data_IF_996598516166
#
_entry.id   IF_996598516166
#
_cell.length_a   1.000
_cell.length_b   1.000
_cell.length_c   1.000
_cell.angle_alpha   90.00
_cell.angle_beta   90.00
_cell.angle_gamma   90.00
#
_symmetry.space_group_name_H-M   'P 1'
#
loop_
_entity.id
_entity.type
_entity.pdbx_description
1 polymer ?
#
# COMPACT_ATOMS: atom_id res chain seq x y z
N UNK A 1 44.96 -9.38 25.80
CA UNK A 1 44.97 -8.33 26.32
C UNK A 1 44.54 -7.83 24.91
N UNK A 2 42.87 -7.50 24.79
CA UNK A 2 41.76 -6.64 23.91
C UNK A 2 42.43 -5.38 24.17
N UNK A 3 42.64 -4.90 23.19
CA UNK A 3 43.19 -3.36 22.61
C UNK A 3 42.39 -2.53 21.63
N UNK A 4 40.95 -3.08 21.98
CA UNK A 4 39.71 -2.29 21.31
C UNK A 4 38.40 -2.57 21.94
N UNK A 5 38.21 -2.43 23.62
CA UNK A 5 36.59 -1.83 23.99
C UNK A 5 36.68 -0.31 23.24
N UNK A 6 35.32 -0.70 22.55
CA UNK A 6 34.71 0.25 22.34
C UNK A 6 34.09 0.77 23.70
N UNK A 7 34.73 2.33 23.76
CA UNK A 7 34.00 3.14 24.73
C UNK A 7 32.65 3.21 25.59
N UNK A 8 32.79 3.18 26.78
CA UNK A 8 31.29 2.60 27.75
C UNK A 8 30.37 2.95 26.55
N UNK A 9 29.53 2.37 25.64
CA UNK A 9 28.48 3.46 25.08
C UNK A 9 27.02 4.11 25.65
N UNK A 10 26.83 4.77 25.88
CA UNK A 10 25.54 5.46 26.44
C UNK A 10 24.60 5.42 25.86
N UNK A 11 23.93 4.85 26.42
CA UNK A 11 22.15 5.43 26.04
C UNK A 11 21.34 6.52 26.55
N UNK A 12 20.79 7.47 26.03
CA UNK A 12 19.25 7.98 26.37
C UNK A 12 18.43 7.31 26.91
N UNK A 13 18.00 7.45 28.08
CA UNK A 13 16.71 6.52 28.47
C UNK A 13 15.92 7.80 28.07
N UNK A 14 14.23 6.42 27.67
CA UNK A 14 12.99 7.20 28.10
C UNK A 14 11.85 6.74 28.75
N UNK A 15 10.95 7.15 28.62
CA UNK A 15 9.78 6.97 29.33
C UNK A 15 8.88 6.02 28.30
N UNK A 16 7.73 5.30 28.61
CA UNK A 16 6.68 4.74 27.77
C UNK A 16 6.61 5.24 26.70
N UNK A 17 6.55 6.29 26.95
CA UNK A 17 5.36 7.96 25.91
C UNK A 17 6.74 8.16 25.08
N UNK A 18 8.09 7.61 25.10
CA UNK A 18 9.04 8.12 24.24
C UNK A 18 9.44 9.35 24.57
N UNK A 19 9.14 9.84 25.80
CA UNK A 19 10.13 11.33 26.46
C UNK A 19 11.22 11.11 27.10
N UNK A 20 11.96 12.05 26.70
CA UNK A 20 13.63 11.43 27.18
C UNK A 20 13.62 12.07 28.74
N UNK A 21 14.39 10.68 29.41
CA UNK A 21 14.30 11.24 31.38
C UNK A 21 15.61 12.23 31.74
N UNK A 22 16.56 12.36 30.52
CA UNK A 22 17.90 13.17 30.98
C UNK A 22 19.02 12.31 31.67
N UNK A 23 18.24 10.96 31.56
CA UNK A 23 19.10 9.82 32.30
C UNK A 23 20.14 9.46 31.40
N UNK A 24 21.25 9.01 31.53
CA UNK A 24 21.99 8.23 30.42
C UNK A 24 22.16 6.97 31.27
N UNK A 25 22.42 5.95 30.59
CA UNK A 25 22.77 4.79 30.89
C UNK A 25 23.64 3.81 29.77
N UNK A 26 23.95 3.34 30.63
CA UNK A 26 25.49 1.93 29.96
C UNK A 26 25.37 0.83 29.12
N UNK A 27 25.49 0.54 28.31
CA UNK A 27 24.67 -0.70 27.28
C UNK A 27 24.83 -1.97 28.02
N UNK A 28 26.11 -2.34 29.00
CA UNK A 28 26.68 -3.17 29.72
C UNK A 28 25.92 -3.61 31.31
N UNK A 29 24.73 -2.87 31.57
CA UNK A 29 24.45 -2.43 32.88
C UNK A 29 23.00 -3.06 32.69
N UNK A 30 22.03 -3.80 33.26
CA UNK A 30 20.57 -4.05 33.48
C UNK A 30 19.97 -2.70 33.27
N UNK A 31 18.88 -2.57 32.28
CA UNK A 31 18.21 -1.29 32.22
C UNK A 31 17.14 -1.07 33.24
N UNK A 32 17.07 0.15 34.12
CA UNK A 32 16.31 0.26 35.42
C UNK A 32 14.68 0.09 34.72
N UNK A 33 13.81 -0.38 35.89
CA UNK A 33 12.83 -0.50 35.85
C UNK A 33 11.78 0.96 35.15
N UNK A 34 11.04 0.56 34.24
CA UNK A 34 10.14 1.55 33.38
C UNK A 34 11.28 2.59 32.70
N UNK A 35 12.24 2.04 32.14
CA UNK A 35 13.00 2.65 31.54
C UNK A 35 13.41 1.75 29.84
N UNK A 36 13.26 2.77 29.07
CA UNK A 36 13.66 2.38 27.94
C UNK A 36 14.44 2.66 26.96
N UNK A 37 15.55 1.78 25.82
CA UNK A 37 16.58 3.03 24.94
C UNK A 37 15.66 2.92 23.93
N UNK A 38 16.38 3.47 22.40
CA UNK A 38 16.17 3.41 21.45
C UNK A 38 17.13 2.96 20.78
N UNK A 39 16.55 1.67 19.70
CA UNK A 39 17.42 0.89 18.82
C UNK A 39 16.72 1.32 17.42
N UNK A 40 17.80 1.01 16.73
CA UNK A 40 17.27 1.63 15.15
C UNK A 40 17.58 0.58 14.06
N UNK A 41 16.84 -0.66 12.64
CA UNK A 41 17.40 -0.51 11.86
C UNK A 41 17.07 0.28 10.56
N UNK A 42 17.84 0.20 10.03
CA UNK A 42 18.34 0.54 8.07
C UNK A 42 17.69 -1.03 7.41
N UNK A 43 16.71 -0.81 6.34
CA UNK A 43 16.26 -1.53 5.33
C UNK A 43 16.40 -0.66 4.33
N UNK A 44 17.68 -1.60 3.30
CA UNK A 44 18.19 -0.79 2.37
C UNK A 44 17.88 -1.86 1.11
N UNK A 45 17.19 -1.38 -0.13
CA UNK A 45 16.27 -1.76 -1.12
C UNK A 45 16.83 -1.08 -2.14
N UNK A 46 17.18 -2.35 -3.49
CA UNK A 46 17.93 -1.48 -4.68
C UNK A 46 16.50 -1.63 -5.01
N UNK A 47 16.82 -0.92 -6.86
CA UNK A 47 15.50 -1.06 -7.54
C UNK A 47 14.89 -2.34 -8.33
N UNK A 48 15.82 -3.26 -7.97
CA UNK A 48 15.08 -4.64 -8.23
C UNK A 48 14.18 -5.14 -6.93
N UNK A 49 13.82 -4.04 -6.49
CA UNK A 49 13.06 -4.71 -4.87
C UNK A 49 13.80 -5.97 -4.12
N UNK A 50 14.97 -5.93 -4.40
CA UNK A 50 16.06 -6.56 -3.37
C UNK A 50 16.08 -5.79 -2.08
N UNK A 51 16.32 -6.72 -1.16
CA UNK A 51 16.91 -6.15 0.15
C UNK A 51 18.52 -6.28 0.23
N UNK A 52 18.91 -5.34 1.11
CA UNK A 52 20.31 -5.71 1.19
C UNK A 52 20.67 -6.18 2.86
N UNK A 53 20.92 -7.26 2.75
CA UNK A 53 21.40 -7.99 3.87
C UNK A 53 22.52 -8.35 4.57
N UNK A 54 22.69 -8.60 5.34
CA UNK A 54 23.73 -8.29 6.06
C UNK A 54 23.96 -9.95 6.78
N UNK A 55 25.50 -10.43 6.98
CA UNK A 55 25.26 -11.62 8.20
C UNK A 55 25.86 -11.20 8.86
N UNK A 56 25.60 -11.43 10.38
CA UNK A 56 26.27 -10.89 11.96
C UNK A 56 27.43 -11.96 11.83
N UNK A 57 28.55 -10.64 12.56
CA UNK A 57 29.61 -11.46 12.97
C UNK A 57 29.30 -12.78 13.63
N UNK A 58 30.07 -13.56 14.09
CA UNK A 58 29.78 -15.08 14.66
C UNK A 58 30.47 -15.19 16.51
N UNK A 59 31.02 -13.91 16.63
CA UNK A 59 31.87 -13.96 18.24
C UNK A 59 30.45 -12.24 18.70
N UNK A 60 29.48 -11.83 17.68
CA UNK A 60 28.57 -10.96 18.06
C UNK A 60 27.62 -11.45 19.51
N UNK A 61 27.21 -10.84 20.74
CA UNK A 61 26.57 -11.19 21.51
C UNK A 61 25.41 -11.37 21.29
N UNK A 62 24.29 -10.81 20.59
CA UNK A 62 23.30 -11.21 19.91
C UNK A 62 23.27 -11.94 18.39
N UNK A 63 22.16 -12.82 18.51
CA UNK A 63 21.96 -13.35 16.99
C UNK A 63 23.47 -13.83 16.43
N UNK A 64 24.43 -14.27 16.70
CA UNK A 64 25.56 -14.86 16.11
C UNK A 64 25.46 -15.36 14.75
N UNK A 65 26.44 -15.18 13.66
CA UNK A 65 26.29 -15.74 12.54
C UNK A 65 24.91 -15.60 11.85
N UNK A 66 23.98 -14.57 12.34
CA UNK A 66 22.42 -15.23 11.47
C UNK A 66 22.37 -13.92 10.64
N UNK A 67 21.65 -14.06 9.48
CA UNK A 67 21.48 -12.90 8.39
C UNK A 67 20.30 -12.02 9.08
N UNK A 68 20.44 -10.77 9.03
CA UNK A 68 19.77 -9.40 9.55
C UNK A 68 19.57 -8.80 7.98
N UNK A 69 18.79 -7.72 8.30
CA UNK A 69 18.31 -6.24 7.68
C UNK A 69 19.50 -5.99 7.33
N UNK A 70 19.42 -5.01 6.54
CA UNK A 70 20.58 -4.37 6.35
C UNK A 70 21.58 -3.95 7.53
N UNK A 71 21.18 -2.33 8.44
CA UNK A 71 21.77 -2.25 9.20
C UNK A 71 21.09 -2.56 10.66
N UNK A 72 22.00 -2.19 12.24
CA UNK A 72 20.97 -2.36 13.16
C UNK A 72 21.82 -2.23 14.57
N UNK A 73 21.59 -0.98 15.13
CA UNK A 73 21.96 -0.90 15.60
C UNK A 73 21.31 0.24 17.28
N UNK A 74 22.10 0.96 18.02
CA UNK A 74 21.14 1.55 19.39
C UNK A 74 21.64 3.18 18.87
N UNK A 75 20.73 3.82 19.69
CA UNK A 75 21.06 5.39 19.64
C UNK A 75 21.84 5.56 20.59
N UNK A 76 22.90 6.15 20.38
CA UNK A 76 23.72 6.58 21.41
C UNK A 76 23.39 8.17 22.38
N UNK A 77 24.18 8.02 23.34
CA UNK A 77 23.34 9.43 24.06
C UNK A 77 23.85 10.63 23.24
N UNK A 78 22.35 11.45 23.11
CA UNK A 78 22.31 12.83 22.18
C UNK A 78 22.13 12.62 20.70
N UNK A 79 21.77 11.22 20.31
CA UNK A 79 21.61 10.72 18.85
C UNK A 79 19.77 10.95 18.87
N UNK A 80 19.72 11.76 17.92
CA UNK A 80 18.18 11.64 16.80
C UNK A 80 17.87 9.72 17.12
N UNK A 81 16.56 9.36 16.43
CA UNK A 81 16.44 8.02 15.66
C UNK A 81 17.32 8.14 14.27
N UNK A 82 17.32 9.11 13.25
CA UNK A 82 17.61 9.22 12.30
C UNK A 82 19.39 9.59 11.93
N UNK A 83 19.86 10.23 13.24
CA UNK A 83 21.07 10.32 13.40
C UNK A 83 21.92 8.91 13.63
N UNK A 84 21.56 8.44 14.77
CA UNK A 84 21.62 6.90 15.28
C UNK A 84 21.40 5.82 13.55
N UNK A 85 20.35 6.16 12.66
CA UNK A 85 20.18 5.32 11.70
C UNK A 85 21.58 5.63 10.58
N UNK A 86 21.63 6.80 10.35
CA UNK A 86 22.76 7.49 9.29
C UNK A 86 23.99 7.09 9.75
N UNK A 87 24.50 7.27 11.05
CA UNK A 87 25.87 6.36 11.88
C UNK A 87 25.95 5.19 11.97
N UNK A 88 24.77 4.22 12.44
CA UNK A 88 24.87 3.06 11.75
C UNK A 88 25.43 2.74 10.41
N UNK A 89 24.93 2.99 9.75
CA UNK A 89 24.95 2.50 8.21
C UNK A 89 26.31 3.21 7.84
N UNK A 90 27.22 4.14 8.48
CA UNK A 90 28.18 4.48 7.96
C UNK A 90 29.61 3.53 8.49
N UNK A 91 29.03 3.25 9.69
CA UNK A 91 29.58 2.11 10.97
C UNK A 91 29.73 0.89 10.24
N UNK A 92 28.93 0.61 9.51
CA UNK A 92 28.65 -1.08 9.00
C UNK A 92 28.78 -1.18 8.26
N UNK A 93 28.55 -0.40 7.32
CA UNK A 93 28.67 -0.49 5.76
C UNK A 93 29.44 0.30 4.75
N UNK A 94 29.86 1.39 5.27
CA UNK A 94 30.64 2.82 5.32
C UNK A 94 30.48 3.56 4.29
N UNK A 95 28.81 3.32 4.21
CA UNK A 95 27.60 4.45 3.11
C UNK A 95 27.58 5.69 3.72
N UNK A 96 27.40 6.96 3.20
CA UNK A 96 26.79 8.01 3.38
C UNK A 96 25.57 8.28 2.95
N UNK A 97 24.41 8.06 3.85
CA UNK A 97 23.29 8.71 3.71
C UNK A 97 22.62 9.81 4.52
N UNK A 98 22.03 11.00 3.65
CA UNK A 98 20.99 11.59 4.50
C UNK A 98 20.53 11.38 5.15
N UNK A 99 19.87 11.33 6.19
CA UNK A 99 18.32 10.87 7.27
C UNK A 99 18.04 12.36 7.22
N UNK A 100 18.49 13.51 7.40
CA UNK A 100 17.93 14.42 7.77
C UNK A 100 16.20 14.89 7.60
N UNK A 101 15.90 14.72 6.37
CA UNK A 101 14.36 14.46 5.91
C UNK A 101 13.43 13.03 5.86
N UNK A 102 14.33 12.08 5.92
CA UNK A 102 14.00 10.73 6.23
C UNK A 102 13.02 10.45 8.46
N UNK A 103 12.05 9.65 7.82
CA UNK A 103 11.57 9.08 9.44
C UNK A 103 11.60 7.56 8.95
N UNK A 104 11.44 6.53 10.58
CA UNK A 104 10.69 5.65 10.88
C UNK A 104 9.88 5.21 10.32
N UNK A 105 9.78 4.40 9.06
CA UNK A 105 8.39 4.17 8.23
C UNK A 105 8.16 2.96 9.13
N UNK A 106 8.34 2.48 10.36
CA UNK A 106 7.19 1.56 11.65
C UNK A 106 8.67 1.65 12.92
N UNK A 107 7.88 1.44 13.88
CA UNK A 107 8.69 1.14 15.20
C UNK A 107 8.51 0.03 15.57
N UNK A 108 8.96 -1.17 16.05
CA UNK A 108 8.77 -1.92 16.79
C UNK A 108 9.32 -1.86 18.06
N UNK A 109 8.16 -2.42 19.29
CA UNK A 109 8.45 -2.19 20.80
C UNK A 109 9.31 -3.37 20.99
N UNK A 110 9.96 -3.42 22.04
CA UNK A 110 10.41 -4.53 22.92
C UNK A 110 10.33 -4.40 24.76
N UNK A 111 10.71 -5.33 25.25
CA UNK A 111 10.89 -5.46 26.73
C UNK A 111 11.43 -4.01 27.33
N UNK A 112 12.76 -3.58 26.75
CA UNK A 112 13.67 -2.42 27.17
C UNK A 112 13.55 -1.16 26.04
N UNK A 113 12.44 -1.18 25.17
CA UNK A 113 13.13 -0.18 24.41
C UNK A 113 12.08 0.08 22.93
N UNK A 114 12.61 0.56 22.58
CA UNK A 114 11.58 1.35 20.75
C UNK A 114 12.57 0.74 19.90
N UNK A 115 12.13 0.09 18.80
CA UNK A 115 13.31 0.11 17.49
C UNK A 115 12.42 0.91 16.01
N UNK A 116 13.07 1.84 15.96
CA UNK A 116 12.89 2.80 14.76
C UNK A 116 13.46 2.14 13.38
N UNK A 117 12.28 1.83 12.61
CA UNK A 117 12.86 0.78 11.16
C UNK A 117 12.71 1.61 10.00
N UNK A 118 13.81 2.36 9.60
CA UNK A 118 13.59 2.86 7.71
C UNK A 118 14.25 2.08 6.87
N UNK A 119 13.12 2.37 5.88
CA UNK A 119 13.54 1.82 4.62
C UNK A 119 14.08 2.51 3.56
N UNK A 120 14.89 2.53 3.31
CA UNK A 120 16.08 3.46 2.13
C UNK A 120 15.71 3.02 0.23
N UNK A 121 16.12 3.29 -0.44
CA UNK A 121 15.75 3.18 -1.93
C UNK A 121 17.08 3.55 -2.73
N UNK A 122 18.02 3.06 -2.52
CA UNK A 122 19.97 2.88 -3.37
C UNK A 122 20.01 1.85 -3.93
N UNK A 123 20.10 1.79 -4.90
CA UNK A 123 21.35 1.21 -6.19
C UNK A 123 22.37 0.77 -5.36
N UNK A 124 23.38 0.17 -4.83
CA UNK A 124 24.84 0.21 -4.15
C UNK A 124 25.48 -1.16 -4.89
N UNK A 125 26.82 -0.48 -5.35
CA UNK A 125 27.91 -1.60 -5.81
C UNK A 125 28.40 -1.80 -4.32
N UNK A 126 27.98 -3.21 -4.09
CA UNK A 126 28.27 -4.16 -3.40
C UNK A 126 29.98 -3.96 -2.72
N UNK A 127 30.96 -3.99 -4.07
CA UNK A 127 32.12 -4.02 -4.04
C UNK A 127 32.94 -2.58 -3.47
N UNK A 128 32.00 -1.62 -3.77
CA UNK A 128 32.84 -0.33 -2.88
C UNK A 128 32.07 -0.22 -1.08
N UNK A 129 31.31 -0.79 -0.66
CA UNK A 129 31.34 -1.37 0.70
C UNK A 129 33.22 -1.40 1.84
N UNK A 130 32.88 -0.68 2.99
CA UNK A 130 33.23 -0.96 3.86
C UNK A 130 33.19 -1.53 5.01
N UNK A 131 33.34 -2.79 5.04
CA UNK A 131 32.16 -3.48 6.15
C UNK A 131 32.97 -3.50 7.44
N UNK A 132 32.78 -3.07 8.60
CA UNK A 132 33.10 -3.63 10.29
C UNK A 132 33.36 -4.84 10.07
N UNK A 133 34.44 -5.34 9.95
CA UNK A 133 35.13 -6.62 10.66
C UNK A 133 34.64 -7.15 11.60
N UNK A 134 34.34 -6.25 13.00
CA UNK A 134 33.66 -6.33 13.99
C UNK A 134 32.09 -6.34 14.14
N UNK A 135 31.77 -6.02 13.15
CA UNK A 135 30.17 -6.43 13.32
C UNK A 135 29.62 -6.99 12.27
N UNK A 136 30.18 -6.97 10.74
CA UNK A 136 29.46 -7.54 9.67
C UNK A 136 30.54 -8.38 8.74
N UNK A 137 29.86 -9.73 9.16
CA UNK A 137 30.44 -10.49 7.82
C UNK A 137 31.05 -10.89 6.74
N UNK A 138 29.58 -10.45 6.14
CA UNK A 138 29.17 -10.52 4.58
C UNK A 138 27.70 -9.46 4.49
N UNK A 139 27.83 -9.49 2.67
CA UNK A 139 26.64 -8.64 2.78
C UNK A 139 26.25 -8.98 1.66
N UNK A 140 24.86 -9.43 0.95
CA UNK A 140 23.88 -9.78 -0.35
C UNK A 140 23.22 -8.73 -0.28
N UNK A 141 22.59 -8.47 -1.71
CA UNK A 141 21.22 -8.36 -2.38
C UNK A 141 20.58 -10.17 -2.06
N UNK A 142 18.84 -9.92 -1.55
CA UNK A 142 18.20 -10.76 -1.75
C UNK A 142 16.85 -10.44 -1.81
N UNK A 143 16.25 -11.42 -2.98
CA UNK A 143 14.66 -11.21 -3.13
C UNK A 143 13.91 -11.91 -2.15
N UNK A 144 12.58 -11.33 -1.76
CA UNK A 144 11.71 -11.70 -0.79
C UNK A 144 12.02 -13.75 -0.56
N UNK A 145 11.98 -13.67 -1.90
CA UNK A 145 11.50 -15.39 -1.81
C UNK A 145 13.07 -16.11 -1.10
N UNK A 146 14.45 -15.53 -1.24
CA UNK A 146 15.16 -16.12 -0.88
C UNK A 146 15.23 -15.62 0.94
N UNK A 147 14.92 -14.55 1.44
CA UNK A 147 14.67 -14.18 2.59
C UNK A 147 13.99 -14.75 3.17
N UNK A 148 12.62 -15.17 2.98
CA UNK A 148 11.78 -15.83 3.57
C UNK A 148 12.33 -17.59 3.47
N UNK A 149 12.93 -18.06 2.32
CA UNK A 149 13.70 -19.24 2.54
C UNK A 149 14.60 -19.40 3.55
N UNK A 150 15.31 -18.59 3.83
CA UNK A 150 16.29 -18.48 5.38
C UNK A 150 15.87 -18.34 6.31
N UNK A 151 14.90 -17.81 6.98
CA UNK A 151 13.77 -17.69 7.72
C UNK A 151 13.23 -19.22 8.01
N UNK A 152 12.47 -19.63 7.28
CA UNK A 152 12.60 -21.36 7.37
C UNK A 152 13.27 -21.73 7.25
N UNK A 153 14.63 -21.31 7.19
CA UNK A 153 15.87 -22.58 7.47
C UNK A 153 16.22 -22.25 8.78
N UNK A 154 16.29 -21.18 9.66
CA UNK A 154 16.27 -20.84 10.83
C UNK A 154 18.04 -19.69 10.51
N UNK A 155 18.26 -19.13 9.41
CA UNK A 155 19.65 -18.86 9.40
C UNK A 155 19.20 -16.86 9.70
N UNK A 156 17.94 -16.59 9.24
CA UNK A 156 17.89 -15.34 9.18
C UNK A 156 17.02 -15.30 10.14
N UNK A 157 17.26 -13.66 10.95
CA UNK A 157 16.24 -13.26 12.26
C UNK A 157 14.78 -13.68 11.89
N UNK A 158 14.08 -13.96 12.67
CA UNK A 158 12.78 -14.31 12.64
C UNK A 158 11.76 -12.94 12.71
N UNK A 159 11.81 -11.85 11.88
CA UNK A 159 10.89 -10.47 12.14
C UNK A 159 10.00 -10.84 11.32
N UNK A 160 9.22 -11.30 12.27
CA UNK A 160 7.43 -11.12 11.36
C UNK A 160 7.02 -10.52 10.47
N UNK A 161 7.25 -9.24 10.30
CA UNK A 161 7.21 -8.62 9.07
C UNK A 161 7.80 -8.70 8.03
N UNK A 162 9.31 -9.78 7.92
CA UNK A 162 9.84 -9.15 6.56
C UNK A 162 9.47 -9.31 5.35
N UNK A 163 8.61 -10.23 5.11
CA UNK A 163 7.70 -10.68 3.93
C UNK A 163 7.04 -9.22 3.56
N UNK A 164 6.42 -8.30 4.36
CA UNK A 164 5.82 -6.40 4.68
C UNK A 164 6.75 -5.98 4.42
N UNK A 165 8.03 -5.91 4.07
CA UNK A 165 9.00 -4.89 3.87
C UNK A 165 9.02 -4.67 2.20
N UNK A 166 8.96 -5.96 1.89
CA UNK A 166 9.05 -5.90 -0.16
C UNK A 166 7.81 -5.55 -0.30
N UNK A 167 6.64 -5.80 0.43
CA UNK A 167 5.43 -5.45 0.13
C UNK A 167 4.62 -3.77 0.38
N UNK A 168 5.45 -3.54 1.29
CA UNK A 168 4.75 -2.40 1.31
C UNK A 168 5.16 -0.87 0.60
N UNK A 169 6.47 -1.10 -0.15
CA UNK A 169 6.81 -0.74 -0.93
C UNK A 169 6.15 -0.13 -2.19
N UNK A 170 5.30 -1.04 -2.31
CA UNK A 170 4.47 -0.75 -3.15
C UNK A 170 3.17 -0.29 -3.27
N UNK A 171 2.62 -0.04 -1.66
CA UNK A 171 1.40 0.52 -0.91
C UNK A 171 1.59 1.70 -0.53
N UNK A 172 2.43 2.03 -0.23
CA UNK A 172 3.32 3.52 0.56
C UNK A 172 4.47 3.82 0.15
N UNK A 173 4.02 5.04 -0.20
CA UNK A 173 5.63 5.55 -0.58
C UNK A 173 6.45 6.29 0.60
N UNK A 174 7.92 6.51 0.83
CA UNK A 174 9.18 7.02 1.24
C UNK A 174 8.36 7.69 2.57
N UNK A 175 7.40 8.36 2.72
CA UNK A 175 6.80 9.71 3.97
C UNK A 175 5.35 8.53 3.81
N UNK A 176 5.45 7.73 4.11
CA UNK A 176 4.23 6.80 4.30
C UNK A 176 2.73 7.08 3.74
N UNK A 177 2.66 8.22 2.52
CA UNK A 177 1.40 8.33 2.39
C UNK A 177 0.91 6.84 1.42
N UNK A 178 0.28 6.68 1.10
CA UNK A 178 -0.82 5.26 0.30
C UNK A 178 -0.50 5.64 -1.24
N UNK A 179 0.36 4.97 -1.55
CA UNK A 179 -0.16 4.79 -3.38
C UNK A 179 -1.21 4.30 -4.06
N UNK A 180 -1.84 4.94 -4.71
CA UNK A 180 -3.38 5.07 -5.24
C UNK A 180 -2.90 4.33 -7.17
N UNK A 181 -2.60 2.85 -6.66
CA UNK A 181 -2.31 2.21 -7.88
C UNK A 181 -3.97 1.49 -8.54
N UNK A 182 -4.60 2.46 -8.88
CA UNK A 182 -5.54 1.91 -9.29
C UNK A 182 -6.19 0.78 -10.77
N UNK A 183 -6.13 -0.07 -10.37
CA UNK A 183 -6.43 -0.94 -11.41
C UNK A 183 -7.77 -1.19 -12.13
N UNK A 184 -8.05 -1.80 -13.19
CA UNK A 184 -9.11 -1.65 -13.95
C UNK A 184 -9.34 -3.36 -14.28
N UNK A 185 -10.50 -4.28 -14.31
CA UNK A 185 -10.59 -5.30 -14.57
C UNK A 185 -11.90 -5.87 -14.98
N UNK A 186 -12.26 -6.95 -15.37
CA UNK A 186 -13.44 -7.99 -15.36
C UNK A 186 -13.87 -8.30 -13.98
N UNK A 187 -14.75 -7.88 -13.25
CA UNK A 187 -15.18 -8.78 -11.79
C UNK A 187 -15.73 -10.54 -11.88
N UNK A 188 -14.96 -11.04 -11.12
CA UNK A 188 -15.58 -12.60 -11.08
C UNK A 188 -15.79 -12.84 -9.39
N UNK A 189 -16.02 -13.81 -8.83
CA UNK A 189 -16.52 -13.83 -7.42
C UNK A 189 -15.94 -13.42 -6.26
N UNK A 190 -14.45 -13.52 -6.57
CA UNK A 190 -13.24 -12.88 -5.62
C UNK A 190 -13.72 -11.42 -5.48
N UNK A 191 -14.38 -10.87 -6.30
CA UNK A 191 -14.52 -9.44 -6.52
C UNK A 191 -15.59 -9.21 -5.43
N UNK A 192 -17.20 -10.24 -4.86
CA UNK A 192 -18.45 -10.01 -4.95
C UNK A 192 -18.61 -9.28 -4.10
N UNK A 193 -17.69 -9.51 -2.53
CA UNK A 193 -17.79 -9.24 -0.94
C UNK A 193 -17.43 -7.62 -0.89
N UNK A 194 -16.45 -7.38 -1.86
CA UNK A 194 -15.56 -6.08 -2.19
C UNK A 194 -16.79 -5.21 -2.71
N UNK A 195 -17.49 -5.46 -4.35
CA UNK A 195 -18.31 -5.15 -4.46
C UNK A 195 -19.88 -4.37 -4.26
N UNK A 196 -19.72 -5.49 -3.07
CA UNK A 196 -21.15 -5.36 -2.65
C UNK A 196 -21.32 -4.18 -1.10
N UNK A 197 -19.64 -4.04 -0.75
CA UNK A 197 -19.30 -3.11 0.20
C UNK A 197 -19.36 -1.58 -0.81
N UNK A 198 -18.77 -1.66 -1.54
CA UNK A 198 -19.26 -0.24 -2.40
C UNK A 198 -20.67 0.07 -2.93
N UNK A 199 -21.00 -1.06 -3.42
CA UNK A 199 -22.62 -0.78 -3.23
C UNK A 199 -23.69 -0.21 -2.06
N UNK A 200 -22.99 -0.37 -1.06
CA UNK A 200 -23.51 0.20 -0.07
C UNK A 200 -23.21 1.64 0.63
N UNK A 201 -22.55 1.90 0.07
CA UNK A 201 -22.09 3.36 -0.12
C UNK A 201 -22.94 4.03 -1.09
N UNK A 202 -22.72 3.57 -2.16
CA UNK A 202 -23.24 4.45 -3.68
C UNK A 202 -24.92 4.11 -3.20
N UNK A 203 -25.48 2.89 -2.84
CA UNK A 203 -27.19 2.82 -2.71
C UNK A 203 -27.92 3.64 -3.00
N UNK A 204 -27.74 4.92 -2.27
CA UNK A 204 -28.37 6.35 -2.17
C UNK A 204 -28.20 7.34 -3.11
N UNK A 205 -27.24 6.86 -4.49
CA UNK A 205 -27.25 7.15 -5.52
C UNK A 205 -28.01 6.17 -6.94
N UNK A 206 -28.73 5.79 -6.07
CA UNK A 206 -29.42 4.41 -7.18
C UNK A 206 -30.84 4.68 -6.65
N UNK A 207 -31.74 5.49 -7.34
CA UNK A 207 -33.63 4.89 -7.53
C UNK A 207 -33.67 3.71 -7.15
N UNK A 208 -34.40 3.39 -5.97
CA UNK A 208 -35.39 1.84 -6.02
C UNK A 208 -34.28 0.95 -5.08
N UNK A 209 -33.03 1.38 -4.49
CA UNK A 209 -32.46 0.27 -3.76
C UNK A 209 -32.44 0.22 -2.50
N UNK A 210 -34.06 1.31 -1.97
CA UNK A 210 -34.08 1.45 -0.45
C UNK A 210 -34.13 0.06 0.27
N UNK A 211 -34.71 -0.97 -0.28
CA UNK A 211 -35.82 -2.08 0.38
C UNK A 211 -34.61 -3.26 0.27
N UNK A 212 -34.58 -4.06 1.64
CA UNK A 212 -33.71 -5.45 1.73
C UNK A 212 -34.06 -6.41 0.30
N UNK A 213 -35.33 -6.24 -0.11
CA UNK A 213 -35.10 -6.93 -1.59
C UNK A 213 -35.24 -6.42 -2.79
N UNK A 214 -34.74 -5.40 -3.22
CA UNK A 214 -33.80 -4.35 -3.70
C UNK A 214 -32.34 -4.88 -3.79
N UNK A 215 -31.98 -4.82 -2.91
CA UNK A 215 -30.61 -4.97 -2.42
C UNK A 215 -30.39 -6.59 -2.96
N UNK A 216 -31.08 -7.64 -2.14
CA UNK A 216 -31.16 -8.88 -2.62
C UNK A 216 -31.03 -8.94 -4.12
N UNK A 217 -32.29 -8.74 -5.15
CA UNK A 217 -32.22 -8.34 -6.35
C UNK A 217 -31.21 -7.65 -7.20
N UNK A 218 -30.21 -6.85 -6.48
CA UNK A 218 -28.90 -6.41 -7.15
C UNK A 218 -27.77 -7.08 -6.74
N UNK A 219 -27.46 -8.21 -5.87
CA UNK A 219 -26.77 -8.64 -5.39
C UNK A 219 -26.83 -9.81 -6.84
N UNK A 220 -28.10 -10.75 -6.95
CA UNK A 220 -28.14 -11.46 -8.19
C UNK A 220 -27.88 -11.09 -9.06
N UNK A 221 -28.37 -9.76 -9.78
CA UNK A 221 -27.40 -8.89 -11.07
C UNK A 221 -26.23 -8.80 -11.26
N UNK A 222 -25.55 -8.77 -9.63
CA UNK A 222 -24.13 -8.50 -10.10
C UNK A 222 -23.39 -10.00 -10.13
N UNK A 223 -24.37 -11.07 -9.55
CA UNK A 223 -23.45 -12.27 -9.78
C UNK A 223 -23.91 -13.12 -11.50
N UNK A 224 -24.61 -12.33 -11.87
CA UNK A 224 -25.47 -12.61 -13.40
C UNK A 224 -23.66 -11.85 -14.53
N UNK A 225 -24.05 -10.50 -14.04
CA UNK A 225 -22.83 -10.11 -14.86
C UNK A 225 -21.38 -10.65 -14.68
N UNK A 226 -21.56 -11.14 -13.45
CA UNK A 226 -19.59 -11.60 -13.26
C UNK A 226 -20.06 -12.96 -14.17
N UNK A 227 -20.20 -13.55 -14.14
CA UNK A 227 -20.40 -14.99 -14.93
C UNK A 227 -20.70 -15.00 -16.48
N UNK A 228 -21.20 -13.62 -17.03
CA UNK A 228 -21.42 -13.40 -18.26
C UNK A 228 -20.35 -12.47 -18.90
N UNK A 229 -19.00 -11.89 -17.70
CA UNK A 229 -18.24 -11.20 -18.30
C UNK A 229 -18.40 -10.39 -18.84
N UNK A 230 -19.78 -9.51 -18.14
CA UNK A 230 -19.80 -8.01 -18.32
C UNK A 230 -19.93 -7.39 -17.44
N UNK A 231 -19.65 -7.48 -16.06
CA UNK A 231 -19.03 -6.69 -14.54
C UNK A 231 -17.51 -6.10 -14.90
N UNK A 232 -17.64 -4.73 -14.48
CA UNK A 232 -16.19 -4.37 -14.80
C UNK A 232 -15.78 -3.48 -13.18
N UNK A 233 -14.59 -3.85 -12.80
CA UNK A 233 -14.41 -3.41 -11.48
C UNK A 233 -13.23 -2.24 -11.83
N UNK A 234 -12.76 -1.33 -10.62
CA UNK A 234 -11.68 -0.36 -10.32
C UNK A 234 -11.49 -1.00 -9.34
N UNK A 235 -9.98 -1.10 -8.97
CA UNK A 235 -9.88 -1.39 -7.01
C UNK A 235 -8.40 -0.74 -7.10
N UNK A 236 -8.19 0.11 -5.86
CA UNK A 236 -7.18 0.17 -4.79
C UNK A 236 -6.57 -0.84 -4.16
N UNK A 237 -5.43 -1.66 -4.69
CA UNK A 237 -5.33 -2.66 -4.13
C UNK A 237 -6.77 -3.97 -4.55
N UNK A 238 -6.68 -4.25 -3.35
CA UNK A 238 -8.30 -5.36 -3.29
C UNK A 238 -9.50 -4.81 -3.16
N UNK A 239 -10.03 -3.60 -2.78
CA UNK A 239 -10.58 -2.70 -2.38
C UNK A 239 -11.46 -2.18 -3.60
N UNK A 240 -12.43 -2.47 -3.94
CA UNK A 240 -13.28 -2.35 -5.18
C UNK A 240 -13.33 -0.90 -5.11
N UNK A 241 -12.91 0.42 -5.79
CA UNK A 241 -13.58 1.95 -5.88
C UNK A 241 -14.56 2.32 -6.89
N UNK A 242 -14.51 1.48 -7.97
CA UNK A 242 -15.48 1.38 -9.27
C UNK A 242 -16.08 0.47 -9.84
N UNK A 243 -17.44 0.10 -10.24
CA UNK A 243 -18.49 -0.53 -10.67
C UNK A 243 -18.73 -0.28 -11.92
N UNK A 244 -18.43 -1.22 -13.05
CA UNK A 244 -19.58 -1.20 -14.23
C UNK A 244 -20.01 -2.28 -13.89
N UNK A 245 -21.30 -1.85 -14.81
CA UNK A 245 -22.52 -3.49 -15.44
C UNK A 245 -22.61 -2.44 -16.43
N UNK A 246 -22.74 -3.74 -17.64
CA UNK A 246 -23.27 -3.53 -18.96
C UNK A 246 -24.14 -4.64 -19.93
N UNK A 247 -24.60 -4.12 -20.76
CA UNK A 247 -25.14 -5.17 -21.54
C UNK A 247 -24.58 -5.43 -23.04
N UNK A 248 -24.21 -5.99 -23.49
CA UNK A 248 -23.73 -6.46 -24.81
C UNK A 248 -24.90 -6.63 -25.48
N UNK A 249 -26.05 -7.13 -25.69
CA UNK A 249 -27.30 -7.33 -26.49
C UNK A 249 -27.62 -5.39 -26.93
N UNK A 250 -28.14 -5.14 -25.55
CA UNK A 250 -28.58 -3.29 -25.48
C UNK A 250 -28.08 -2.90 -26.07
N UNK A 251 -26.61 -3.03 -25.73
CA UNK A 251 -25.07 -1.79 -26.09
C UNK A 251 -25.87 -0.93 -24.98
N UNK A 252 -25.64 -1.42 -24.08
CA UNK A 252 -26.52 -0.26 -22.85
C UNK A 252 -25.02 -0.62 -21.58
N UNK A 253 -24.72 1.03 -21.32
CA UNK A 253 -24.37 0.96 -19.71
C UNK A 253 -25.64 0.69 -18.32
N UNK A 254 -25.36 -0.24 -17.68
CA UNK A 254 -26.48 -0.48 -16.83
C UNK A 254 -26.39 -0.04 -15.27
N UNK A 255 -25.06 0.44 -14.48
CA UNK A 255 -24.30 0.64 -13.64
C UNK A 255 -23.34 1.05 -13.81
N UNK A 256 -23.20 2.19 -13.32
CA UNK A 256 -21.45 3.01 -13.11
C UNK A 256 -21.41 3.76 -11.83
N UNK A 257 -20.50 3.86 -11.29
CA UNK A 257 -20.32 4.42 -10.01
C UNK A 257 -18.85 4.11 -9.74
N UNK A 258 -18.36 5.40 -9.17
CA UNK A 258 -17.13 5.20 -8.47
C UNK A 258 -17.17 5.90 -6.70
N UNK A 259 -16.25 5.47 -6.08
CA UNK A 259 -16.47 5.93 -4.83
C UNK A 259 -16.07 7.53 -4.46
N UNK A 260 -16.91 8.10 -3.63
CA UNK A 260 -16.95 9.69 -3.40
C UNK A 260 -15.38 10.00 -3.38
N UNK A 261 -14.50 9.37 -2.41
CA UNK A 261 -12.91 9.66 -2.13
C UNK A 261 -12.23 9.66 -3.54
N UNK A 262 -12.72 8.47 -4.40
CA UNK A 262 -11.82 8.31 -5.75
C UNK A 262 -12.25 8.97 -7.22
N UNK A 263 -13.60 10.00 -6.80
CA UNK A 263 -13.63 10.78 -7.70
C UNK A 263 -12.63 11.56 -8.31
N UNK A 264 -12.82 12.02 -9.70
CA UNK A 264 -11.86 12.80 -10.28
C UNK A 264 -10.80 12.52 -10.66
N UNK A 265 -10.34 11.00 -10.96
CA UNK A 265 -9.23 10.45 -11.17
C UNK A 265 -9.17 9.75 -12.41
N UNK A 266 -9.85 10.22 -13.47
CA UNK A 266 -10.47 9.12 -14.30
C UNK A 266 -10.88 8.61 -14.44
N UNK A 267 -11.46 7.23 -13.27
CA UNK A 267 -11.94 5.98 -12.94
C UNK A 267 -12.65 5.25 -13.47
N UNK A 268 -13.79 6.55 -14.30
CA UNK A 268 -14.77 5.76 -15.16
C UNK A 268 -14.65 5.68 -16.02
N UNK A 269 -13.76 6.72 -16.68
CA UNK A 269 -13.53 6.80 -18.25
C UNK A 269 -12.32 5.65 -18.49
N UNK A 270 -11.47 5.09 -17.43
CA UNK A 270 -11.15 4.12 -17.68
C UNK A 270 -11.69 2.81 -17.65
N UNK A 271 -12.82 2.42 -16.72
CA UNK A 271 -13.72 1.46 -16.90
C UNK A 271 -14.79 1.39 -18.41
N UNK A 272 -14.55 2.51 -18.75
CA UNK A 272 -15.58 2.83 -20.02
C UNK A 272 -14.71 2.08 -21.16
N UNK A 273 -13.24 2.76 -21.24
CA UNK A 273 -12.59 2.02 -22.52
C UNK A 273 -12.79 0.53 -22.77
N UNK A 274 -12.13 0.32 -21.29
CA UNK A 274 -12.70 -1.44 -21.00
C UNK A 274 -13.79 -1.88 -21.42
N UNK A 275 -15.01 -1.74 -21.29
CA UNK A 275 -16.30 -1.92 -21.53
C UNK A 275 -16.44 -1.67 -23.04
N UNK A 276 -15.94 -0.58 -23.84
CA UNK A 276 -16.12 -0.96 -24.99
C UNK A 276 -14.95 -1.94 -25.68
N UNK A 277 -14.23 -2.31 -25.55
CA UNK A 277 -13.32 -3.50 -26.11
C UNK A 277 -14.23 -5.10 -25.86
N UNK A 278 -15.53 -5.06 -25.47
CA UNK A 278 -16.41 -6.10 -25.23
C UNK A 278 -17.55 -5.48 -25.97
N UNK A 279 -18.10 -4.94 -26.43
CA UNK A 279 -19.18 -4.07 -27.10
C UNK A 279 -19.00 -4.24 -28.63
N UNK A 280 -20.23 -4.16 -29.58
CA UNK A 280 -20.09 -4.21 -30.91
C UNK A 280 -19.11 -3.15 -31.30
N UNK A 281 -18.10 -3.20 -32.42
CA UNK A 281 -17.52 -2.01 -32.93
C UNK A 281 -18.80 -1.52 -33.32
N UNK A 282 -18.63 0.11 -33.55
CA UNK A 282 -19.38 1.22 -34.22
C UNK A 282 -20.90 1.49 -33.84
N UNK A 283 -21.29 0.07 -32.53
CA UNK A 283 -22.78 0.49 -32.16
C UNK A 283 -22.53 1.36 -31.29
N UNK A 284 -23.88 2.77 -31.81
CA UNK A 284 -24.85 2.85 -30.10
C UNK A 284 -24.22 2.72 -28.93
N UNK A 285 -23.75 3.39 -27.92
CA UNK A 285 -23.66 3.30 -26.55
C UNK A 285 -24.74 3.84 -25.58
N UNK A 286 -25.80 2.95 -25.40
CA UNK A 286 -26.91 3.69 -24.56
C UNK A 286 -26.53 3.67 -22.82
N UNK A 287 -27.20 4.74 -22.03
CA UNK A 287 -27.54 4.83 -20.53
C UNK A 287 -28.55 5.52 -20.45
N UNK A 288 -29.20 5.25 -19.77
CA UNK A 288 -29.85 5.92 -18.90
C UNK A 288 -29.48 6.36 -17.34
N UNK A 289 -29.72 8.03 -17.04
CA UNK A 289 -29.43 8.81 -16.36
C UNK A 289 -31.06 9.68 -15.97
N UNK A 290 -30.93 10.60 -14.42
CA UNK A 290 -31.38 11.52 -14.20
C UNK A 290 -31.95 12.69 -15.41
N UNK A 291 -32.94 12.52 -15.12
CA UNK A 291 -33.92 14.09 -15.46
C UNK A 291 -32.69 15.62 -15.47
N UNK A 292 -33.17 16.81 -16.31
CA UNK A 292 -32.54 17.66 -16.53
C UNK A 292 -32.76 18.29 -14.62
N UNK A 293 -33.40 18.57 -14.44
CA UNK A 293 -34.40 19.25 -13.29
C UNK A 293 -34.00 18.76 -12.21
N UNK A 294 -33.19 17.13 -11.76
CA UNK A 294 -32.90 16.03 -10.96
C UNK A 294 -31.19 16.28 -10.33
N UNK A 295 -31.37 16.93 -9.34
CA UNK A 295 -30.52 17.30 -9.02
C UNK A 295 -29.45 16.53 -7.82
N UNK A 296 -30.10 15.48 -7.98
CA UNK A 296 -28.80 14.37 -7.79
C UNK A 296 -28.04 13.35 -9.25
N UNK A 297 -28.64 14.19 -10.24
CA UNK A 297 -28.65 13.95 -11.24
C UNK A 297 -27.56 14.44 -11.98
N UNK A 298 -26.97 15.99 -11.64
CA UNK A 298 -25.85 16.56 -11.99
C UNK A 298 -24.47 16.28 -12.20
N UNK A 299 -23.97 15.47 -11.68
CA UNK A 299 -22.99 15.08 -11.74
C UNK A 299 -22.46 13.48 -12.83
N UNK A 300 -23.71 13.44 -12.78
CA UNK A 300 -23.89 11.97 -13.28
C UNK A 300 -23.82 12.69 -15.26
N UNK A 301 -24.81 13.53 -15.23
CA UNK A 301 -25.41 13.81 -16.67
C UNK A 301 -24.07 14.89 -17.39
N UNK A 302 -23.60 15.90 -16.19
CA UNK A 302 -22.43 16.01 -16.70
C UNK A 302 -21.11 15.45 -17.08
N UNK A 303 -20.92 14.52 -16.34
CA UNK A 303 -19.86 13.67 -16.86
C UNK A 303 -20.34 12.47 -18.28
N UNK A 304 -21.82 12.31 -18.71
CA UNK A 304 -21.50 11.72 -19.88
C UNK A 304 -21.99 12.61 -21.20
N UNK A 305 -21.77 14.13 -20.71
CA UNK A 305 -21.64 15.13 -21.25
C UNK A 305 -20.80 15.49 -22.24
N UNK A 306 -19.38 15.44 -20.54
CA UNK A 306 -18.12 15.35 -21.27
C UNK A 306 -17.86 14.25 -22.32
N UNK A 307 -18.39 13.42 -21.81
CA UNK A 307 -17.91 12.08 -22.99
C UNK A 307 -18.57 12.11 -24.42
N UNK A 308 -18.83 12.93 -24.27
CA UNK A 308 -19.81 12.89 -25.78
C UNK A 308 -21.05 12.17 -25.92
N UNK A 309 -22.45 11.66 -24.81
CA UNK A 309 -23.42 11.29 -24.80
C UNK A 309 -23.91 12.54 -25.10
N UNK A 310 -25.35 12.02 -25.83
CA UNK A 310 -26.32 13.20 -25.80
C UNK A 310 -27.31 12.84 -25.53
N UNK A 311 -28.09 13.67 -24.73
CA UNK A 311 -30.08 13.32 -24.41
C UNK A 311 -30.78 13.10 -25.60
N UNK A 312 -31.46 11.87 -25.19
CA UNK A 312 -32.33 11.55 -26.23
C UNK A 312 -34.23 11.77 -25.98
N UNK A 313 -34.29 10.01 -25.60
CA UNK A 313 -35.90 10.00 -24.84
C UNK A 313 -35.90 10.18 -23.34
N UNK A 314 -37.13 10.80 -22.79
CA UNK A 314 -37.57 9.98 -21.54
C UNK A 314 -38.24 9.06 -21.00
N UNK A 315 -37.75 8.22 -20.11
CA UNK A 315 -38.17 6.82 -19.81
C UNK A 315 -38.33 7.08 -18.28
N UNK A 316 -38.81 5.82 -18.03
CA UNK A 316 -39.22 5.33 -16.52
C UNK A 316 -38.22 3.95 -16.10
N UNK A 317 -37.28 4.74 -14.91
CA UNK A 317 -36.64 2.86 -14.32
C UNK A 317 -37.26 2.71 -13.19
N UNK A 318 -38.16 1.57 -13.11
CA UNK A 318 -38.63 1.56 -11.76
C UNK A 318 -39.90 2.54 -10.69
N UNK A 319 -40.35 3.19 -11.83
CA UNK A 319 -41.13 4.26 -11.67
C UNK A 319 -40.29 5.69 -11.34
N UNK A 320 -39.01 5.70 -10.86
CA UNK A 320 -38.35 6.71 -11.34
C UNK A 320 -38.36 7.58 -12.62
N UNK A 321 -38.16 9.07 -12.77
CA UNK A 321 -38.19 9.84 -13.95
C UNK A 321 -36.56 9.56 -14.43
N UNK A 322 -36.19 8.84 -15.51
CA UNK A 322 -35.08 9.06 -16.36
C UNK A 322 -34.94 9.33 -17.29
N UNK A 323 -33.82 10.01 -18.13
CA UNK A 323 -33.22 10.09 -19.62
C UNK A 323 -32.70 9.20 -19.97
N UNK A 324 -32.53 8.96 -21.40
CA UNK A 324 -31.68 7.87 -22.07
C UNK A 324 -30.69 9.20 -22.79
N UNK A 325 -29.56 8.44 -22.83
CA UNK A 325 -28.30 9.10 -23.14
C UNK A 325 -27.91 8.16 -23.98
N UNK A 326 -27.43 8.69 -25.34
CA UNK A 326 -27.17 8.01 -26.11
C UNK A 326 -25.54 8.19 -26.71
N UNK A 327 -24.40 7.70 -26.75
CA UNK A 327 -23.44 7.91 -27.39
C UNK A 327 -23.16 7.52 -28.89
N UNK A 328 -23.11 8.01 -29.62
CA UNK A 328 -23.19 7.63 -31.15
C UNK A 328 -21.64 7.81 -31.67
N UNK A 329 -21.47 5.74 -32.10
CA UNK A 329 -20.37 6.01 -32.63
C UNK A 329 -20.12 6.99 -33.89
N UNK A 330 -19.24 8.05 -34.39
CA UNK A 330 -19.16 8.37 -35.76
C UNK A 330 -18.15 6.85 -36.11
N UNK A 331 -19.19 6.35 -37.14
CA UNK A 331 -18.03 5.84 -38.41
C UNK A 331 -17.17 6.25 -39.34
#
# INVERSE_FOLDING_TARGET
>A
MNLYEKTDELWDLYTKDREKTGKLHRRKEPLPKDSFRLAVHVCIFNSENQLLIQQRQPFKKGWPNMWDVSVGGSAVAGDSSSQAAQREVFEELGIELDFSNERPFLTMNFSGGFDDFYLIEQDIDLSTLRLQKEEVRQVRWAYKEEVLKMQAQGIMIPYWFLDRLFDIRDSYDRQGERIHRIRTGFAGFSHLESWMSLGEIIKHDFPGMESVAAWHGYCDTVIRHMKQGTAIYAADGRMIVGILLFSKEESKIRCLAVHPEYRRQKIASKMLQLMKTKMQPGADIVVETFREDDKAGYAARSFYHALGFVPDRLDLYENYPVQRFVWKCRA
#
